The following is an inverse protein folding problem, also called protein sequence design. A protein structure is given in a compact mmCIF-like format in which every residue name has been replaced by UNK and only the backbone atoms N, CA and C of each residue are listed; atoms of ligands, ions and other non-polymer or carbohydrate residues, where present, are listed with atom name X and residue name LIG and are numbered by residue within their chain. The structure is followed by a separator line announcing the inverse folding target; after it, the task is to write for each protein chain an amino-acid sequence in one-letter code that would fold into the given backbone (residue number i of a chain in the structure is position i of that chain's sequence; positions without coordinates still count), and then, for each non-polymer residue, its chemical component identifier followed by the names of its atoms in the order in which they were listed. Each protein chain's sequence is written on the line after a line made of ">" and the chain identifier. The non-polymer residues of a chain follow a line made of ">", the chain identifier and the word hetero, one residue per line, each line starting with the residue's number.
data_IF_510242452273
#
_entry.id   IF_510242452273
#
_cell.length_a   1.000
_cell.length_b   1.000
_cell.length_c   1.000
_cell.angle_alpha   90.00
_cell.angle_beta   90.00
_cell.angle_gamma   90.00
#
_symmetry.space_group_name_H-M   'P 1'
#
loop_
_entity.id
_entity.type
_entity.pdbx_description
1 polymer ?
#
# COMPACT_ATOMS: atom_id res chain seq x y z
N UNK A 1 -2.45 4.63 -22.43
CA UNK A 1 -2.04 3.36 -21.85
C UNK A 1 -1.21 3.44 -20.67
N UNK A 2 -1.42 2.94 -19.56
CA UNK A 2 -0.66 2.41 -18.51
C UNK A 2 -0.16 0.83 -19.05
N UNK A 3 0.96 0.73 -18.77
CA UNK A 3 1.56 -0.66 -19.02
C UNK A 3 1.45 -1.12 -17.81
N UNK A 4 0.55 -2.27 -17.04
CA UNK A 4 0.70 -2.93 -15.92
C UNK A 4 1.84 -3.69 -16.23
N UNK A 5 2.83 -4.09 -14.92
CA UNK A 5 3.31 -5.06 -14.88
C UNK A 5 2.81 -6.11 -13.70
N UNK A 6 2.61 -7.17 -13.96
CA UNK A 6 2.53 -8.14 -13.53
C UNK A 6 3.69 -8.81 -12.50
N UNK A 7 3.90 -9.41 -11.34
CA UNK A 7 4.86 -9.53 -10.50
C UNK A 7 4.23 -10.79 -10.03
N UNK A 8 4.79 -12.18 -10.30
CA UNK A 8 4.11 -13.57 -9.25
C UNK A 8 4.94 -13.80 -8.69
N UNK A 9 5.09 -14.26 -7.71
CA UNK A 9 5.74 -15.15 -6.36
C UNK A 9 4.87 -16.00 -5.66
N UNK A 10 5.27 -17.29 -5.50
CA UNK A 10 4.94 -18.27 -4.44
C UNK A 10 5.99 -17.88 -2.92
N UNK A 11 5.26 -17.92 -2.24
CA UNK A 11 5.45 -18.09 -0.62
C UNK A 11 4.97 -18.57 0.04
N UNK A 12 5.89 -19.80 1.10
CA UNK A 12 4.88 -20.19 2.17
C UNK A 12 3.95 -19.50 2.74
N UNK A 13 3.12 -19.72 3.43
CA UNK A 13 2.15 -19.00 3.99
C UNK A 13 2.59 -18.23 4.96
N UNK A 14 3.04 -18.96 6.05
CA UNK A 14 3.71 -18.13 7.17
C UNK A 14 4.68 -16.86 6.12
N UNK A 15 5.13 -17.22 5.45
CA UNK A 15 5.75 -15.64 4.41
C UNK A 15 5.40 -14.64 4.11
N UNK A 16 4.07 -15.09 3.51
CA UNK A 16 3.17 -14.05 2.96
C UNK A 16 2.29 -13.12 4.02
N UNK A 17 2.00 -13.92 5.41
CA UNK A 17 1.65 -13.40 6.20
C UNK A 17 2.60 -12.21 7.23
N UNK A 18 3.65 -12.80 7.32
CA UNK A 18 4.82 -11.83 7.82
C UNK A 18 5.41 -10.64 6.76
N UNK A 19 5.39 -10.61 5.69
CA UNK A 19 5.31 -9.94 4.52
C UNK A 19 4.08 -8.60 4.55
N UNK A 20 2.92 -9.76 4.87
CA UNK A 20 2.12 -8.42 4.87
C UNK A 20 1.97 -7.48 5.91
N UNK A 21 1.96 -8.06 6.99
CA UNK A 21 2.03 -6.96 8.37
C UNK A 21 3.58 -6.51 8.08
N UNK A 22 4.43 -6.32 7.32
CA UNK A 22 5.39 -5.37 7.64
C UNK A 22 5.23 -4.35 6.50
N UNK A 23 4.46 -5.12 5.17
CA UNK A 23 3.59 -4.21 4.06
C UNK A 23 3.08 -2.99 4.74
N UNK A 24 1.97 -3.31 6.23
CA UNK A 24 1.10 -2.69 6.82
C UNK A 24 1.36 -1.39 7.52
N UNK A 25 2.85 -2.27 8.29
CA UNK A 25 3.62 -1.16 9.17
C UNK A 25 3.91 -0.01 8.37
N UNK A 26 4.85 0.02 7.51
CA UNK A 26 5.60 0.46 6.40
C UNK A 26 4.81 1.55 6.03
N UNK A 27 3.71 1.20 5.39
CA UNK A 27 2.75 1.70 4.52
C UNK A 27 1.91 3.06 5.51
N UNK A 28 1.72 2.20 6.76
CA UNK A 28 1.24 3.12 7.61
C UNK A 28 1.91 4.14 8.53
N UNK A 29 3.38 3.99 8.65
CA UNK A 29 4.30 4.46 8.83
C UNK A 29 4.81 6.52 7.82
N UNK A 30 4.66 5.66 6.75
CA UNK A 30 4.75 6.59 5.41
C UNK A 30 3.66 7.39 5.59
N UNK A 31 2.64 6.76 5.68
CA UNK A 31 1.10 7.70 5.99
C UNK A 31 1.37 8.66 7.01
N UNK A 32 1.61 7.87 7.98
CA UNK A 32 1.49 9.46 9.40
C UNK A 32 3.06 10.08 9.13
N UNK A 33 3.87 10.15 8.45
CA UNK A 33 4.88 10.62 8.03
C UNK A 33 4.85 12.08 7.13
N UNK A 34 4.02 11.61 5.99
CA UNK A 34 3.57 12.75 5.13
C UNK A 34 2.53 13.46 5.51
N UNK A 35 1.16 13.03 6.29
CA UNK A 35 0.16 13.25 6.54
C UNK A 35 -0.29 14.87 6.89
N UNK A 36 1.22 15.29 7.87
CA UNK A 36 0.93 16.68 8.12
C UNK A 36 1.97 17.30 7.52
N UNK A 37 2.43 17.20 6.81
CA UNK A 37 3.33 17.86 5.97
C UNK A 37 2.13 18.81 5.24
N UNK A 38 2.96 20.20 5.26
CA UNK A 38 2.37 21.74 4.30
C UNK A 38 1.69 21.11 3.39
N UNK A 39 2.20 20.50 2.29
CA UNK A 39 1.74 19.93 0.73
C UNK A 39 0.20 19.58 1.10
N UNK A 40 -0.17 18.68 2.12
CA UNK A 40 -1.09 17.72 2.13
C UNK A 40 -2.06 18.34 3.06
N UNK A 41 -1.33 18.85 4.57
CA UNK A 41 -2.50 19.02 5.85
C UNK A 41 -3.33 20.18 5.00
N UNK A 42 -3.13 21.14 4.32
CA UNK A 42 -4.19 22.16 3.74
C UNK A 42 -5.52 21.42 2.77
N UNK A 43 -5.06 20.35 2.11
CA UNK A 43 -6.15 19.37 1.48
C UNK A 43 -7.18 18.67 2.26
N UNK A 44 -8.08 18.94 2.12
CA UNK A 44 -9.54 18.18 2.58
C UNK A 44 -9.08 16.49 3.44
N UNK A 45 -9.47 16.36 4.50
CA UNK A 45 -9.35 14.73 5.11
C UNK A 45 -9.93 14.01 3.89
N UNK A 46 -11.19 13.97 3.24
CA UNK A 46 -11.50 13.12 2.65
C UNK A 46 -10.91 12.84 0.66
N UNK A 47 -10.14 14.28 0.40
CA UNK A 47 -9.46 14.10 -0.54
C UNK A 47 -7.70 13.83 -0.33
N UNK A 48 -7.28 13.58 0.98
CA UNK A 48 -5.76 13.68 1.26
C UNK A 48 -5.05 12.01 0.69
N UNK A 49 -5.72 11.59 1.34
CA UNK A 49 -5.66 9.92 0.83
C UNK A 49 -5.32 9.96 -0.54
N UNK A 50 -6.15 10.14 -1.41
CA UNK A 50 -5.93 10.17 -2.46
C UNK A 50 -4.69 11.09 -3.29
N UNK A 51 -4.65 12.15 -2.34
CA UNK A 51 -3.47 12.79 -3.00
C UNK A 51 -2.26 12.44 -2.60
N UNK A 52 -1.82 11.62 -1.46
CA UNK A 52 -0.65 10.64 -1.18
C UNK A 52 -0.90 10.22 -2.11
N UNK A 53 -1.53 9.54 -2.38
CA UNK A 53 -1.13 8.28 -3.19
C UNK A 53 -1.19 8.51 -4.96
N UNK A 54 -1.43 9.77 -5.21
CA UNK A 54 -0.82 9.93 -6.87
C UNK A 54 0.72 11.05 -6.14
N UNK A 55 0.96 11.75 -5.16
CA UNK A 55 1.86 12.15 -5.08
C UNK A 55 3.48 11.04 -4.76
N UNK A 56 3.05 9.75 -3.93
CA UNK A 56 3.89 9.00 -3.60
C UNK A 56 3.55 7.63 -4.91
N UNK A 57 4.22 7.63 -5.69
CA UNK A 57 4.24 6.16 -6.25
C UNK A 57 3.94 4.75 -5.88
N UNK A 58 5.41 4.92 -4.56
CA UNK A 58 5.76 3.50 -4.11
C UNK A 58 4.59 3.18 -3.10
N UNK A 59 3.81 4.24 -2.16
CA UNK A 59 2.64 3.83 -1.19
C UNK A 59 1.53 3.51 -2.32
N UNK A 60 1.27 4.09 -3.49
CA UNK A 60 0.23 3.18 -4.05
C UNK A 60 0.50 2.25 -4.25
N UNK A 61 1.67 1.40 -4.84
CA UNK A 61 2.34 0.40 -5.03
C UNK A 61 2.26 -0.18 -4.15
N UNK A 62 2.41 -0.36 -2.72
CA UNK A 62 2.39 -0.84 -1.95
C UNK A 62 0.61 -0.90 -1.65
N UNK A 63 -0.13 0.06 -1.61
CA UNK A 63 -1.73 -0.47 -1.24
C UNK A 63 -2.24 -1.40 -2.10
N UNK A 64 -1.60 -1.54 -3.50
CA UNK A 64 -2.39 -2.25 -4.41
C UNK A 64 -1.86 -3.95 -4.17
N UNK A 65 -0.40 -3.90 -3.22
CA UNK A 65 0.54 -4.61 -3.15
C UNK A 65 0.21 -5.77 -1.81
N UNK A 66 -1.00 -4.90 -0.65
CA UNK A 66 -1.56 -5.33 0.07
C UNK A 66 -2.71 -5.84 0.09
N UNK A 67 -3.73 -4.99 -1.18
CA UNK A 67 -4.57 -5.96 -1.26
C UNK A 67 -4.77 -7.44 -2.37
N UNK A 68 -3.57 -7.26 -2.72
CA UNK A 68 -3.48 -8.48 -3.80
C UNK A 68 -3.00 -9.50 -2.34
N UNK A 69 -2.02 -9.55 -1.81
CA UNK A 69 -1.28 -10.37 -0.93
C UNK A 69 -2.81 -10.93 0.35
N UNK A 70 -3.15 -9.87 0.64
CA UNK A 70 -4.48 -10.07 1.68
C UNK A 70 -5.53 -11.07 1.16
N UNK A 71 -5.75 -10.77 -0.43
CA UNK A 71 -6.74 -11.64 -1.10
C UNK A 71 -6.10 -12.71 -1.31
N UNK A 72 -5.21 -13.41 -2.27
CA UNK A 72 -4.60 -14.45 -2.02
C UNK A 72 -4.38 -15.40 -0.96
N UNK A 73 -4.10 -14.85 0.07
CA UNK A 73 -4.00 -15.41 1.41
C UNK A 73 -5.62 -15.88 2.15
N UNK A 74 -7.11 -15.04 1.67
CA UNK A 74 -8.00 -15.52 2.17
C UNK A 74 -8.35 -16.33 1.34
N UNK A 75 -8.13 -16.40 -0.08
CA UNK A 75 -8.53 -17.67 -0.88
C UNK A 75 -7.77 -18.88 -0.90
N UNK A 76 -6.43 -18.59 -0.03
CA UNK A 76 -6.00 -20.12 0.24
C UNK A 76 -5.98 -20.66 1.42
N UNK A 77 -7.10 -20.26 2.09
CA UNK A 77 -7.85 -20.80 3.24
C UNK A 77 -8.64 -22.09 2.62
#
# INVERSE_FOLDING_TARGET
>A
MEIDIAITAKLPREQAEALLQALRADYSAQFNEHWYDDRFRMIPEGLRHGSLLVAFPVMAAQKRLIGALKHSLDEAK
#
